data_IF_973557896403
#
_entry.id   IF_973557896403
#
_cell.length_a   1.000
_cell.length_b   1.000
_cell.length_c   1.000
_cell.angle_alpha   90.00
_cell.angle_beta   90.00
_cell.angle_gamma   90.00
#
_symmetry.space_group_name_H-M   'P 1'
#
loop_
_entity.id
_entity.type
_entity.pdbx_description
1 polymer ?
#
# COMPACT_ATOMS: atom_id res chain seq x y z
N UNK A 1 44.69 -25.13 59.19
CA UNK A 1 44.59 -24.95 57.81
C UNK A 1 43.27 -24.51 57.01
N UNK A 2 42.94 -23.16 56.93
CA UNK A 2 43.37 -21.89 55.75
C UNK A 2 43.28 -22.38 54.30
N UNK A 3 42.67 -21.41 54.16
CA UNK A 3 42.63 -20.58 53.16
C UNK A 3 40.52 -20.53 52.76
N UNK A 4 40.39 -19.46 53.00
CA UNK A 4 40.60 -18.30 52.05
C UNK A 4 39.64 -18.07 50.74
N UNK A 5 39.16 -17.29 49.72
CA UNK A 5 38.90 -15.77 49.81
C UNK A 5 37.69 -15.67 49.04
N UNK A 6 37.37 -14.34 48.82
CA UNK A 6 35.87 -14.18 48.45
C UNK A 6 36.07 -12.95 47.09
N UNK A 7 34.68 -12.82 47.09
CA UNK A 7 34.45 -11.72 45.36
C UNK A 7 35.11 -11.90 44.26
N UNK A 8 34.86 -11.65 42.79
CA UNK A 8 34.40 -10.17 42.87
C UNK A 8 33.23 -10.33 41.56
N UNK A 9 31.95 -8.94 41.87
CA UNK A 9 31.24 -8.53 40.88
C UNK A 9 31.51 -7.69 39.79
N UNK A 10 30.51 -7.79 38.86
CA UNK A 10 30.47 -6.25 37.75
C UNK A 10 31.68 -6.97 36.65
N UNK A 11 30.66 -6.94 35.84
CA UNK A 11 31.47 -5.78 34.14
C UNK A 11 30.01 -5.88 33.33
N UNK A 12 29.85 -4.21 33.51
CA UNK A 12 29.02 -3.93 32.48
C UNK A 12 29.94 -3.02 31.48
N UNK A 13 29.24 -2.76 29.98
CA UNK A 13 29.88 -1.92 28.74
C UNK A 13 31.13 -2.01 28.72
N UNK A 14 31.27 -2.81 27.16
CA UNK A 14 32.93 -2.09 26.78
C UNK A 14 32.37 -2.83 25.24
N UNK A 15 32.51 -2.32 23.82
CA UNK A 15 32.99 -0.97 24.04
C UNK A 15 32.68 -0.97 21.77
N UNK A 16 32.02 0.29 21.67
CA UNK A 16 32.65 0.52 20.13
C UNK A 16 33.30 0.43 19.62
N UNK A 17 32.80 1.11 18.17
CA UNK A 17 33.37 1.14 17.30
C UNK A 17 34.12 0.32 15.97
N UNK A 18 32.85 0.03 14.85
CA UNK A 18 34.13 -0.34 13.91
C UNK A 18 33.75 0.50 12.71
N UNK A 19 34.06 1.83 13.29
CA UNK A 19 35.19 2.67 11.77
C UNK A 19 36.71 2.05 11.63
N UNK A 20 36.83 1.63 10.55
CA UNK A 20 37.93 2.21 9.63
C UNK A 20 37.87 1.09 8.19
N UNK A 21 37.76 2.17 6.89
CA UNK A 21 38.70 1.99 6.17
C UNK A 21 38.60 1.15 4.76
N UNK A 22 37.49 1.03 3.94
CA UNK A 22 38.29 1.22 2.25
C UNK A 22 38.00 2.85 1.65
N UNK A 23 39.36 3.31 1.92
CA UNK A 23 39.76 4.22 0.60
C UNK A 23 40.42 3.66 -0.74
N UNK A 24 39.21 4.16 -1.76
CA UNK A 24 39.87 3.89 -3.03
C UNK A 24 39.41 5.08 -3.90
N UNK A 25 40.70 5.26 -3.96
CA UNK A 25 40.94 6.48 -4.97
C UNK A 25 40.80 6.23 -6.82
N UNK A 26 40.38 6.58 -7.40
CA UNK A 26 41.11 6.67 -8.79
C UNK A 26 40.61 8.20 -9.51
N UNK A 27 41.48 9.13 -9.63
CA UNK A 27 41.64 10.21 -10.52
C UNK A 27 41.27 9.88 -12.09
N UNK A 28 41.34 10.21 -13.16
CA UNK A 28 40.92 11.49 -13.43
C UNK A 28 39.79 11.19 -14.56
N UNK A 29 39.44 12.73 -15.44
CA UNK A 29 39.53 13.46 -16.54
C UNK A 29 38.22 14.38 -16.67
N UNK A 30 38.48 15.86 -16.81
CA UNK A 30 37.81 16.55 -17.35
C UNK A 30 37.16 16.64 -18.19
N UNK A 31 35.89 17.38 -18.69
CA UNK A 31 35.58 18.59 -19.58
C UNK A 31 34.51 19.54 -19.07
N UNK A 32 34.87 20.60 -19.37
CA UNK A 32 34.14 21.99 -18.83
C UNK A 32 33.53 22.16 -20.43
N UNK A 33 31.86 21.98 -19.73
CA UNK A 33 31.10 22.24 -20.90
C UNK A 33 30.74 23.67 -20.73
N UNK A 34 30.88 24.47 -21.54
CA UNK A 34 30.39 26.34 -21.51
C UNK A 34 28.82 26.33 -21.43
N UNK A 35 28.44 27.28 -20.95
CA UNK A 35 26.62 27.49 -20.64
C UNK A 35 26.44 27.89 -21.98
N UNK A 36 25.04 27.14 -22.34
CA UNK A 36 23.84 28.00 -23.02
C UNK A 36 22.73 28.27 -23.01
N UNK A 37 22.11 29.54 -23.25
CA UNK A 37 20.97 30.19 -22.51
C UNK A 37 19.82 29.41 -22.94
N UNK A 38 18.94 29.15 -21.75
CA UNK A 38 17.59 28.86 -21.59
C UNK A 38 16.93 30.14 -21.97
N UNK A 39 16.34 30.02 -23.58
CA UNK A 39 15.21 30.83 -24.14
C UNK A 39 13.62 30.48 -22.68
N UNK A 40 13.46 31.53 -22.21
CA UNK A 40 12.21 32.04 -21.74
C UNK A 40 11.01 31.80 -22.71
N UNK A 41 10.60 30.47 -22.36
CA UNK A 41 8.76 30.45 -23.58
C UNK A 41 7.65 30.92 -22.71
N UNK A 42 7.16 32.37 -22.51
CA UNK A 42 6.02 32.26 -21.48
C UNK A 42 5.28 31.82 -22.44
N UNK A 43 4.22 30.92 -21.40
CA UNK A 43 3.25 29.99 -21.85
C UNK A 43 2.08 30.84 -21.44
N UNK A 44 0.83 31.62 -21.19
CA UNK A 44 0.10 32.46 -21.14
C UNK A 44 -0.74 31.47 -20.13
N UNK A 45 -1.32 31.86 -19.14
CA UNK A 45 -2.75 31.19 -18.24
C UNK A 45 -4.01 31.83 -18.95
N UNK A 46 -4.84 30.81 -19.52
CA UNK A 46 -6.37 31.34 -19.65
C UNK A 46 -7.17 29.92 -18.25
N UNK A 47 -7.43 31.04 -17.81
CA UNK A 47 -8.55 30.20 -16.58
C UNK A 47 -9.59 30.26 -16.78
N UNK A 48 -10.01 29.35 -17.76
CA UNK A 48 -11.81 28.88 -17.84
C UNK A 48 -11.91 27.68 -16.71
N UNK A 49 -12.55 28.12 -15.48
CA UNK A 49 -13.31 27.78 -14.56
C UNK A 49 -14.58 26.38 -15.08
N UNK A 50 -13.99 25.34 -14.84
CA UNK A 50 -15.32 24.40 -14.99
C UNK A 50 -14.76 23.60 -13.38
N UNK A 51 -16.21 23.03 -12.82
CA UNK A 51 -16.12 21.89 -11.45
C UNK A 51 -15.37 20.85 -11.66
N UNK A 52 -14.43 20.54 -11.05
CA UNK A 52 -13.54 19.55 -11.08
C UNK A 52 -13.97 18.46 -9.91
N UNK A 53 -14.97 17.53 -10.96
CA UNK A 53 -15.26 16.10 -10.14
C UNK A 53 -13.88 15.44 -10.04
N UNK A 54 -13.42 14.92 -8.78
CA UNK A 54 -12.24 14.33 -8.94
C UNK A 54 -12.34 12.87 -8.90
N UNK A 55 -13.18 13.08 -10.21
CA UNK A 55 -12.23 11.37 -11.18
C UNK A 55 -10.65 11.46 -11.46
N UNK A 56 -9.95 10.54 -10.53
CA UNK A 56 -8.90 9.96 -10.28
C UNK A 56 -8.43 9.16 -11.57
N UNK A 57 -7.96 10.11 -12.39
CA UNK A 57 -7.17 9.52 -13.74
C UNK A 57 -5.69 9.00 -13.20
N UNK A 58 -5.52 7.93 -12.13
CA UNK A 58 -4.79 7.32 -12.17
C UNK A 58 -4.15 6.50 -13.27
N UNK A 59 -3.35 6.52 -14.10
CA UNK A 59 -2.99 6.30 -15.24
C UNK A 59 -3.05 4.53 -15.50
N UNK A 60 -3.19 3.71 -14.69
CA UNK A 60 -3.02 2.40 -14.55
C UNK A 60 -4.06 1.45 -14.78
N UNK A 61 -5.36 2.08 -14.34
CA UNK A 61 -6.53 1.05 -13.99
C UNK A 61 -7.42 1.05 -15.42
N UNK A 62 -7.23 0.11 -15.92
CA UNK A 62 -8.41 -0.13 -17.33
C UNK A 62 -9.26 -0.76 -16.60
N UNK A 63 -10.77 -0.04 -16.56
CA UNK A 63 -11.80 -0.77 -16.45
C UNK A 63 -12.67 -1.99 -17.31
N UNK A 64 -12.73 -3.09 -16.13
CA UNK A 64 -13.51 -3.99 -16.68
C UNK A 64 -14.84 -3.98 -16.16
N UNK A 65 -15.99 -3.72 -17.37
CA UNK A 65 -17.49 -3.61 -17.11
C UNK A 65 -17.84 -5.27 -17.24
N UNK A 66 -18.89 -5.08 -15.72
CA UNK A 66 -19.33 -6.83 -16.08
C UNK A 66 -21.04 -6.72 -16.92
N UNK A 67 -20.23 -7.68 -18.16
CA UNK A 67 -21.24 -7.86 -18.63
C UNK A 67 -22.94 -8.09 -18.35
N UNK A 68 -23.81 -7.68 -19.38
CA UNK A 68 -25.22 -8.21 -19.32
C UNK A 68 -25.38 -9.67 -19.33
N UNK A 69 -25.93 -10.20 -17.71
CA UNK A 69 -26.29 -11.22 -17.60
C UNK A 69 -25.30 -12.70 -17.16
N UNK A 70 -23.77 -11.81 -16.82
CA UNK A 70 -23.03 -11.88 -15.47
C UNK A 70 -23.16 -11.66 -14.03
N UNK A 71 -23.52 -12.65 -13.46
CA UNK A 71 -23.75 -12.53 -12.30
C UNK A 71 -23.06 -11.30 -11.66
N UNK A 72 -23.90 -10.28 -10.85
CA UNK A 72 -22.43 -8.97 -10.25
C UNK A 72 -21.57 -9.44 -8.78
N UNK A 73 -20.83 -9.15 -8.92
CA UNK A 73 -19.94 -9.09 -8.03
C UNK A 73 -20.33 -8.10 -6.35
N UNK A 74 -19.90 -8.35 -5.78
CA UNK A 74 -20.40 -7.66 -4.24
C UNK A 74 -19.01 -7.77 -3.54
N UNK A 75 -19.22 -6.59 -2.89
CA UNK A 75 -17.90 -6.61 -1.69
C UNK A 75 -18.29 -6.21 -0.41
N UNK A 76 -18.11 -6.44 0.79
CA UNK A 76 -18.52 -6.11 2.16
C UNK A 76 -17.20 -6.29 3.09
N UNK A 77 -16.77 -5.11 3.78
CA UNK A 77 -15.72 -4.79 4.59
C UNK A 77 -16.48 -5.10 6.49
N UNK A 78 -16.01 -5.97 6.64
CA UNK A 78 -15.90 -6.03 8.52
C UNK A 78 -14.60 -5.75 8.65
N UNK A 79 -14.17 -5.25 9.87
CA UNK A 79 -12.78 -5.09 10.55
C UNK A 79 -13.36 -5.38 11.90
N UNK A 80 -12.14 -6.21 12.72
CA UNK A 80 -12.52 -6.69 13.96
C UNK A 80 -10.89 -6.26 14.61
N UNK A 81 -11.73 -6.07 16.14
CA UNK A 81 -10.11 -5.78 16.71
C UNK A 81 -9.50 -7.32 17.12
N UNK A 82 -8.13 -7.42 16.57
CA UNK A 82 -7.37 -8.49 16.94
C UNK A 82 -7.03 -8.71 18.62
N UNK A 83 -7.11 -9.84 19.40
CA UNK A 83 -7.47 -10.13 20.56
C UNK A 83 -5.98 -9.95 21.12
N UNK A 84 -4.69 -9.61 20.42
CA UNK A 84 -3.44 -9.18 20.85
C UNK A 84 -3.26 -7.94 20.63
N UNK A 85 -3.35 -7.52 19.27
CA UNK A 85 -2.92 -6.39 18.66
C UNK A 85 -3.21 -5.73 17.17
N UNK A 86 -3.55 -4.85 16.92
CA UNK A 86 -3.92 -4.76 15.24
C UNK A 86 -5.63 -4.76 15.12
N UNK A 87 -6.11 -5.31 13.72
CA UNK A 87 -7.01 -5.54 13.46
C UNK A 87 -7.53 -6.86 12.28
N UNK A 88 -8.23 -7.54 12.31
CA UNK A 88 -8.52 -8.01 10.97
C UNK A 88 -9.46 -8.03 10.08
N UNK A 89 -9.10 -7.45 9.29
CA UNK A 89 -10.10 -7.16 7.82
C UNK A 89 -10.78 -8.79 7.47
N UNK A 90 -11.90 -8.61 7.76
CA UNK A 90 -12.68 -9.91 6.82
C UNK A 90 -13.47 -9.01 5.75
N UNK A 91 -12.90 -9.64 3.78
CA UNK A 91 -13.59 -9.26 2.82
C UNK A 91 -14.79 -10.52 2.60
N UNK A 92 -15.65 -9.77 2.74
CA UNK A 92 -16.82 -10.61 2.30
C UNK A 92 -17.37 -10.19 0.56
N UNK A 93 -17.62 -11.44 0.20
CA UNK A 93 -17.40 -11.03 -1.75
C UNK A 93 -18.86 -12.03 -2.04
N UNK A 94 -19.94 -11.63 -2.92
CA UNK A 94 -20.79 -12.36 -3.42
C UNK A 94 -20.56 -12.60 -4.95
N UNK A 95 -20.89 -13.48 -5.98
CA UNK A 95 -20.72 -13.81 -7.12
C UNK A 95 -18.44 -13.50 -7.32
N UNK A 96 -18.39 -13.46 -6.85
CA UNK A 96 -16.92 -13.88 -6.75
C UNK A 96 -15.87 -14.67 -6.07
N UNK A 97 -14.82 -14.77 -6.86
CA UNK A 97 -14.24 -16.13 -5.93
C UNK A 97 -12.49 -15.49 -6.11
N UNK A 98 -11.56 -15.55 -4.97
CA UNK A 98 -10.40 -15.31 -4.91
C UNK A 98 -9.72 -16.76 -5.61
N UNK A 99 -9.08 -15.85 -7.07
CA UNK A 99 -8.00 -17.04 -7.64
C UNK A 99 -7.01 -17.03 -8.34
N UNK A 100 -6.05 -16.68 -6.94
CA UNK A 100 -3.82 -16.54 -6.83
C UNK A 100 -3.52 -17.01 -7.99
N UNK A 101 -3.95 -18.63 -8.13
CA UNK A 101 -3.63 -19.16 -9.56
C UNK A 101 -3.39 -19.10 -10.71
N UNK A 102 -4.63 -17.93 -10.81
CA UNK A 102 -4.88 -17.76 -12.36
C UNK A 102 -4.40 -15.69 -12.60
N UNK A 103 -4.19 -14.79 -11.79
CA UNK A 103 -3.21 -13.42 -11.55
C UNK A 103 -1.85 -13.52 -12.65
N UNK A 104 -2.32 -12.22 -13.23
CA UNK A 104 -1.83 -12.05 -14.62
C UNK A 104 -1.83 -12.74 -16.18
N UNK A 105 -2.96 -13.20 -15.55
CA UNK A 105 -3.83 -14.17 -17.04
C UNK A 105 -4.66 -13.10 -17.20
N UNK A 106 -5.63 -14.02 -18.10
CA UNK A 106 -6.39 -13.59 -18.47
C UNK A 106 -7.96 -13.46 -17.64
N UNK A 107 -8.81 -12.25 -18.15
CA UNK A 107 -9.54 -12.06 -17.35
C UNK A 107 -10.56 -13.26 -17.33
N UNK A 108 -11.15 -14.03 -16.10
CA UNK A 108 -12.29 -14.06 -16.47
C UNK A 108 -13.54 -14.25 -15.71
N UNK A 109 -14.81 -14.43 -15.96
CA UNK A 109 -16.06 -13.97 -14.97
C UNK A 109 -16.51 -14.54 -13.96
N UNK A 110 -16.75 -13.65 -12.19
CA UNK A 110 -16.39 -13.82 -11.18
C UNK A 110 -15.69 -14.36 -10.56
N UNK A 111 -14.26 -14.34 -11.03
CA UNK A 111 -12.65 -14.68 -10.65
C UNK A 111 -11.96 -13.47 -10.24
N UNK A 112 -10.89 -13.05 -9.58
CA UNK A 112 -10.16 -12.24 -9.18
C UNK A 112 -8.89 -12.00 -8.32
N UNK A 113 -8.79 -10.79 -7.21
CA UNK A 113 -8.05 -10.64 -6.84
C UNK A 113 -8.78 -9.42 -6.44
N UNK A 114 -8.40 -8.68 -4.66
CA UNK A 114 -8.64 -7.67 -4.73
C UNK A 114 -7.47 -6.92 -4.39
N UNK A 115 -7.73 -5.46 -4.27
CA UNK A 115 -6.49 -4.28 -3.87
C UNK A 115 -7.12 -3.72 -2.93
N UNK A 116 -5.94 -3.66 -1.56
CA UNK A 116 -6.15 -2.85 -0.41
C UNK A 116 -5.88 -1.61 -0.39
N UNK A 117 -6.28 -0.57 0.11
CA UNK A 117 -6.22 0.53 0.59
C UNK A 117 -6.02 1.14 1.99
N UNK A 118 -5.11 1.56 2.46
CA UNK A 118 -5.53 2.47 3.93
C UNK A 118 -4.89 3.60 4.22
N UNK A 119 -5.92 4.72 4.29
CA UNK A 119 -5.54 6.40 3.83
C UNK A 119 -5.28 6.53 2.53
N UNK A 120 -6.22 6.17 1.81
CA UNK A 120 -5.80 6.26 0.30
C UNK A 120 -4.61 6.04 -0.47
N UNK A 121 -4.18 5.15 0.66
CA UNK A 121 -2.40 4.55 0.06
C UNK A 121 -2.82 3.06 -0.37
N UNK A 122 -1.80 2.61 -1.74
CA UNK A 122 -2.09 0.92 -1.84
C UNK A 122 -1.47 0.36 -1.19
N UNK A 123 -1.85 -0.61 -0.04
CA UNK A 123 -1.01 -1.31 0.87
C UNK A 123 -0.52 -2.91 0.33
N UNK A 124 -1.87 -3.32 -0.53
CA UNK A 124 -1.65 -4.82 -0.94
C UNK A 124 -2.08 -5.05 -2.23
N UNK A 125 -2.26 -6.33 -2.67
CA UNK A 125 -2.74 -7.35 -2.90
C UNK A 125 -3.60 -8.32 -2.47
N UNK A 126 -4.96 -8.62 -2.27
CA UNK A 126 -5.43 -9.45 -1.32
C UNK A 126 -6.14 -10.69 -2.44
N UNK A 127 -4.89 -12.02 -2.06
CA UNK A 127 -6.28 -13.40 -2.50
C UNK A 127 -6.51 -13.97 -1.29
N UNK A 128 -7.62 -13.82 -0.44
CA UNK A 128 -8.01 -14.06 0.11
C UNK A 128 -9.28 -13.57 0.70
N UNK A 129 -10.17 -14.06 1.83
CA UNK A 129 -10.71 -12.74 2.51
C UNK A 129 -10.52 -12.38 3.96
N UNK A 130 -9.62 -12.77 4.13
CA UNK A 130 -8.84 -12.32 5.72
C UNK A 130 -7.15 -11.96 5.58
N UNK A 131 -7.06 -10.48 5.93
CA UNK A 131 -5.86 -9.60 6.10
C UNK A 131 -5.62 -8.79 7.63
N UNK A 132 -4.83 -9.55 7.88
CA UNK A 132 -4.48 -8.92 9.25
C UNK A 132 -3.69 -7.34 8.87
N UNK A 133 -4.32 -6.77 9.93
CA UNK A 133 -3.60 -4.74 9.97
C UNK A 133 -2.78 -4.42 10.75
N UNK A 134 -1.38 -4.47 10.79
CA UNK A 134 -0.97 -4.15 11.85
C UNK A 134 -0.57 -3.22 12.51
N UNK A 135 -0.73 -2.04 11.80
CA UNK A 135 -0.42 -0.59 12.11
C UNK A 135 -1.39 0.55 11.94
N UNK A 136 -2.64 0.33 12.09
CA UNK A 136 -3.50 1.55 11.46
C UNK A 136 -3.06 3.02 12.87
N UNK A 137 -3.06 4.44 12.10
CA UNK A 137 -2.37 5.18 12.97
C UNK A 137 -3.68 5.55 13.85
N UNK A 138 -3.02 5.70 14.94
CA UNK A 138 -4.36 6.85 16.35
C UNK A 138 -5.28 7.33 15.32
N UNK A 139 -6.43 7.56 15.97
CA UNK A 139 -7.78 8.05 15.05
C UNK A 139 -8.27 7.54 14.13
N UNK A 140 -8.75 7.98 12.97
CA UNK A 140 -10.05 7.56 12.39
C UNK A 140 -8.79 7.00 10.91
N UNK A 141 -9.07 5.82 10.43
CA UNK A 141 -8.53 5.13 9.30
C UNK A 141 -9.40 4.79 8.19
N UNK A 142 -9.33 5.40 7.05
CA UNK A 142 -10.24 4.61 5.98
C UNK A 142 -9.30 3.26 5.60
N UNK A 143 -10.44 2.34 5.49
CA UNK A 143 -10.04 1.19 4.79
C UNK A 143 -10.58 0.97 3.52
N UNK A 144 -10.28 0.41 2.34
CA UNK A 144 -10.78 0.62 1.14
C UNK A 144 -10.09 -0.69 0.39
N UNK A 145 -11.38 -1.65 -0.39
CA UNK A 145 -11.07 -2.47 -0.96
C UNK A 145 -11.33 -2.03 -2.06
N UNK A 146 -10.99 -2.92 -3.57
CA UNK A 146 -11.58 -3.08 -4.88
C UNK A 146 -11.45 -4.44 -5.03
N UNK A 147 -12.49 -4.79 -5.93
CA UNK A 147 -12.45 -6.12 -6.61
C UNK A 147 -11.72 -6.02 -8.02
N UNK A 148 -10.66 -6.94 -8.42
CA UNK A 148 -9.75 -6.82 -9.81
C UNK A 148 -9.97 -8.26 -10.34
N UNK A 149 -9.96 -8.12 -11.47
CA UNK A 149 -10.26 -9.15 -12.56
C UNK A 149 -8.43 -9.66 -12.79
N UNK A 150 -8.42 -10.89 -12.87
CA UNK A 150 -7.04 -11.36 -13.12
C UNK A 150 -5.87 -10.45 -13.66
N UNK A 151 -6.08 -10.13 -14.87
CA UNK A 151 -5.24 -9.40 -15.60
C UNK A 151 -5.06 -7.83 -15.15
N UNK A 152 -5.45 -7.48 -13.90
CA UNK A 152 -5.55 -6.09 -13.15
C UNK A 152 -6.48 -5.14 -13.22
N UNK A 153 -7.50 -5.52 -14.08
CA UNK A 153 -8.99 -4.18 -14.88
C UNK A 153 -9.43 -4.12 -13.64
N UNK A 154 -9.59 -3.26 -13.39
CA UNK A 154 -10.94 -2.78 -11.92
C UNK A 154 -11.92 -3.24 -12.51
N UNK A 155 -13.21 -4.10 -11.52
CA UNK A 155 -14.09 -4.70 -11.95
C UNK A 155 -15.20 -3.62 -12.16
N UNK A 156 -16.17 -3.19 -12.45
CA UNK A 156 -17.06 -2.43 -12.75
C UNK A 156 -18.66 -2.30 -12.61
N UNK A 157 -19.77 -2.19 -12.49
CA UNK A 157 -20.72 -2.15 -12.45
C UNK A 157 -21.60 -1.47 -13.03
N UNK A 158 -22.19 -0.97 -14.04
CA UNK A 158 -23.07 0.77 -14.64
C UNK A 158 -21.63 1.86 -14.16
N UNK A 159 -20.65 1.42 -15.03
CA UNK A 159 -19.50 2.46 -14.76
C UNK A 159 -18.94 3.01 -13.05
N UNK A 160 -19.75 2.10 -12.14
CA UNK A 160 -19.55 2.26 -11.05
C UNK A 160 -18.18 1.29 -10.56
N UNK A 161 -16.97 1.31 -9.63
CA UNK A 161 -16.30 0.31 -9.32
C UNK A 161 -16.65 -0.64 -8.32
N UNK A 162 -16.67 -1.85 -8.58
CA UNK A 162 -16.79 -2.61 -7.49
C UNK A 162 -15.91 -2.91 -6.12
N UNK A 163 -16.28 -2.08 -5.57
CA UNK A 163 -15.50 -1.30 -4.00
C UNK A 163 -16.03 -1.22 -2.60
N UNK A 164 -15.47 -1.02 -1.88
CA UNK A 164 -16.34 -1.11 -0.33
C UNK A 164 -15.06 -0.26 0.25
N UNK A 165 -16.06 0.63 1.24
CA UNK A 165 -15.13 1.50 2.28
C UNK A 165 -15.60 1.44 3.66
N UNK A 166 -14.73 1.18 5.16
CA UNK A 166 -14.68 1.03 6.05
C UNK A 166 -14.13 1.86 6.91
N UNK A 167 -14.71 3.09 7.63
CA UNK A 167 -13.57 3.39 8.68
C UNK A 167 -13.61 2.71 10.21
N UNK A 168 -12.33 2.54 10.35
CA UNK A 168 -12.36 2.40 11.76
C UNK A 168 -11.40 3.51 12.66
N UNK A 169 -12.09 3.13 13.58
CA UNK A 169 -11.59 4.26 15.14
C UNK A 169 -10.50 3.71 15.67
N UNK A 170 -9.23 4.21 15.79
CA UNK A 170 -8.05 3.20 16.60
C UNK A 170 -7.57 4.16 17.92
N UNK A 171 -8.27 3.87 19.29
CA UNK A 171 -7.67 4.75 20.16
C UNK A 171 -6.24 4.92 20.30
N UNK A 172 -5.90 6.77 20.98
CA UNK A 172 -4.78 7.30 20.83
C UNK A 172 -4.28 6.17 22.15
N UNK A 173 -3.49 6.29 22.00
CA UNK A 173 -2.15 5.45 22.45
C UNK A 173 -1.43 6.86 23.96
N UNK A 174 -2.12 6.50 25.10
CA UNK A 174 -1.92 7.28 26.22
C UNK A 174 -0.40 6.51 26.45
N UNK A 175 0.14 7.87 26.67
CA UNK A 175 1.49 8.24 27.30
C UNK A 175 1.79 8.10 28.14
#
# INVERSE_FOLDING_TARGET
>A
MSCSQKHVLSDLWQLDSMFKRSLLVLATVGVTILANNAEMTAHNHDPTSEPHSHTSKDPHHQMREISAGEPIPTVKLVVHPDTMRGYNLEVQTTNFKFAPEEVNKAAKPGEGHAHLYVNGKKITRLYSSWYYLDNLKPGKNEIRVSLNANNHQVLAHNGKMIEATQIVEVPATKK
#
